data_IF_059998349902
#
_entry.id   IF_059998349902
#
_cell.length_a   1.000
_cell.length_b   1.000
_cell.length_c   1.000
_cell.angle_alpha   90.00
_cell.angle_beta   90.00
_cell.angle_gamma   90.00
#
_symmetry.space_group_name_H-M   'P 1'
#
loop_
_entity.id
_entity.type
_entity.pdbx_description
1 polymer ?
#
# COMPACT_ATOMS: atom_id res chain seq x y z
N UNK A 1 -2.90 36.92 6.32
CA UNK A 1 -2.44 35.20 6.01
C UNK A 1 -2.16 35.09 7.67
N UNK A 2 -3.41 34.25 8.29
CA UNK A 2 -3.52 34.06 9.41
C UNK A 2 -1.90 32.80 9.49
N UNK A 3 -0.88 33.08 10.49
CA UNK A 3 0.04 32.52 11.06
C UNK A 3 -0.53 30.65 11.01
N UNK A 4 -0.10 30.11 10.09
CA UNK A 4 -0.36 28.62 10.54
C UNK A 4 0.61 27.70 11.56
N UNK A 5 -0.44 27.22 12.50
CA UNK A 5 0.71 26.58 13.64
C UNK A 5 1.62 25.73 12.77
N UNK A 6 2.82 25.63 13.25
CA UNK A 6 3.78 24.73 12.87
C UNK A 6 3.44 23.39 13.40
N UNK A 7 3.37 22.67 12.42
CA UNK A 7 3.08 21.14 11.81
C UNK A 7 4.42 20.36 12.28
N UNK A 8 4.46 19.55 13.84
CA UNK A 8 5.42 18.99 14.22
C UNK A 8 4.98 17.39 13.62
N UNK A 9 5.66 16.77 13.09
CA UNK A 9 5.31 15.44 12.70
C UNK A 9 5.44 14.22 14.28
N UNK A 10 6.02 14.29 15.52
CA UNK A 10 5.14 13.75 16.25
C UNK A 10 4.45 13.90 17.09
N UNK A 11 4.05 15.23 16.92
CA UNK A 11 2.47 15.67 17.31
C UNK A 11 1.38 16.20 16.90
N UNK A 12 1.39 16.18 15.98
CA UNK A 12 0.22 16.33 15.01
C UNK A 12 -0.30 14.95 14.77
N UNK A 13 -1.81 14.60 15.19
CA UNK A 13 -2.86 14.16 15.08
C UNK A 13 -2.74 14.10 13.76
N UNK A 14 -2.55 12.88 12.70
CA UNK A 14 -2.37 12.65 10.98
C UNK A 14 -4.55 12.85 10.66
N UNK A 15 -5.13 13.87 11.19
CA UNK A 15 -6.23 14.06 10.71
C UNK A 15 -6.54 14.35 9.48
N UNK A 16 -5.85 14.51 9.01
CA UNK A 16 -5.63 14.35 7.12
C UNK A 16 -4.40 13.93 6.44
N UNK A 17 -4.37 13.26 5.73
CA UNK A 17 -3.53 12.80 4.84
C UNK A 17 -3.85 13.78 2.84
N UNK A 18 -3.43 14.21 3.45
CA UNK A 18 -2.60 15.08 2.06
C UNK A 18 -3.02 14.46 0.84
N UNK A 19 -3.40 14.85 -0.12
CA UNK A 19 -3.50 13.94 -1.56
C UNK A 19 -2.48 14.43 -2.22
N UNK A 20 -1.37 13.15 -2.35
CA UNK A 20 -0.48 12.99 -2.89
C UNK A 20 0.84 12.89 -1.98
N UNK A 21 0.76 12.91 -0.78
CA UNK A 21 1.20 12.94 0.59
C UNK A 21 2.48 11.38 0.41
N UNK A 22 3.36 11.54 1.42
CA UNK A 22 4.29 10.06 1.12
C UNK A 22 3.52 8.72 2.02
N UNK A 23 2.68 9.13 2.90
CA UNK A 23 1.97 7.56 3.08
C UNK A 23 0.45 7.50 2.29
N UNK A 24 0.38 7.99 1.13
CA UNK A 24 -0.69 7.68 0.39
C UNK A 24 -0.22 7.16 -1.26
N UNK A 25 -1.14 6.51 -1.75
CA UNK A 25 -0.91 5.74 -3.07
C UNK A 25 -0.53 6.43 -4.41
N UNK A 26 -0.67 7.56 -3.94
CA UNK A 26 -0.27 8.91 -5.24
C UNK A 26 1.80 8.99 -5.16
N UNK A 27 1.73 9.08 -3.86
CA UNK A 27 3.45 8.87 -3.14
C UNK A 27 4.20 7.80 -3.07
N UNK A 28 3.72 6.31 -3.16
CA UNK A 28 3.90 5.38 -2.94
C UNK A 28 5.80 4.89 -3.83
N UNK A 29 6.31 4.33 -3.49
CA UNK A 29 7.64 4.02 -3.79
C UNK A 29 7.03 2.32 -4.42
N UNK A 30 6.39 1.65 -3.88
CA UNK A 30 5.29 0.60 -4.86
C UNK A 30 5.03 0.88 -5.81
N UNK A 31 4.42 2.42 -6.55
CA UNK A 31 4.04 2.40 -7.45
C UNK A 31 5.17 3.18 -8.07
N UNK A 32 6.15 3.97 -7.62
CA UNK A 32 7.47 4.46 -8.57
C UNK A 32 7.57 3.13 -9.26
N UNK A 33 8.10 2.10 -8.57
CA UNK A 33 8.82 0.76 -8.65
C UNK A 33 8.31 0.26 -10.25
N UNK A 34 6.68 -0.14 -9.90
CA UNK A 34 6.04 -0.66 -10.53
C UNK A 34 5.60 0.30 -12.44
N UNK A 35 5.17 1.58 -12.27
CA UNK A 35 5.37 2.10 -13.23
C UNK A 35 6.80 2.82 -14.28
N UNK A 36 7.71 2.29 -13.03
CA UNK A 36 9.07 2.62 -13.80
C UNK A 36 9.80 2.08 -14.66
N UNK A 37 9.78 1.24 -14.17
CA UNK A 37 10.45 -0.34 -14.86
C UNK A 37 10.29 -1.30 -14.38
N UNK A 38 10.26 -2.32 -15.79
CA UNK A 38 10.39 -3.47 -15.84
C UNK A 38 10.91 -4.92 -14.44
N UNK A 39 9.69 -4.52 -13.55
CA UNK A 39 9.43 -5.55 -12.45
C UNK A 39 8.97 -6.57 -13.30
N UNK A 40 9.80 -7.84 -13.62
CA UNK A 40 9.03 -9.31 -14.55
C UNK A 40 8.10 -8.52 -15.62
N UNK A 41 8.41 -7.61 -16.03
CA UNK A 41 7.93 -7.24 -17.92
C UNK A 41 6.24 -6.98 -17.40
N UNK A 42 5.84 -6.78 -16.12
CA UNK A 42 4.29 -6.35 -15.11
C UNK A 42 3.85 -5.07 -16.21
N UNK A 43 2.59 -5.06 -17.29
CA UNK A 43 2.42 -4.19 -17.30
C UNK A 43 0.80 -3.82 -17.06
N UNK A 44 0.42 -3.04 -16.16
CA UNK A 44 -0.83 -3.34 -15.00
C UNK A 44 -1.72 -1.72 -16.16
N UNK A 45 -3.03 -2.76 -16.19
CA UNK A 45 -4.10 -1.96 -16.41
C UNK A 45 -4.28 -0.37 -15.60
N UNK A 46 -5.62 0.54 -15.98
CA UNK A 46 -5.49 1.85 -15.39
C UNK A 46 -6.76 0.98 -13.81
N UNK A 47 -7.65 0.06 -14.36
CA UNK A 47 -8.14 -1.22 -12.94
C UNK A 47 -7.22 -1.49 -12.34
N UNK A 48 -6.10 -1.90 -12.65
CA UNK A 48 -5.06 -3.16 -11.84
C UNK A 48 -4.52 -1.81 -10.98
N UNK A 49 -4.19 -0.61 -11.65
CA UNK A 49 -3.73 0.64 -10.88
C UNK A 49 -4.53 0.98 -9.74
N UNK A 50 -6.05 1.36 -10.23
CA UNK A 50 -6.97 1.82 -9.19
C UNK A 50 -6.78 0.78 -7.97
N UNK A 51 -7.08 -0.62 -8.21
CA UNK A 51 -6.95 -1.61 -6.99
C UNK A 51 -5.95 -1.83 -6.52
N UNK A 52 -4.52 -1.27 -6.47
CA UNK A 52 -3.49 -1.25 -6.03
C UNK A 52 -3.51 0.03 -5.03
N UNK A 53 -4.01 1.19 -5.80
CA UNK A 53 -3.85 2.44 -4.91
C UNK A 53 -5.01 1.92 -4.38
N UNK A 54 -5.77 1.80 -4.31
CA UNK A 54 -7.14 1.27 -2.90
C UNK A 54 -6.79 0.57 -2.17
N UNK A 55 -6.28 -0.52 -2.59
CA UNK A 55 -5.00 -1.11 -1.37
C UNK A 55 -4.07 -0.76 -0.38
N UNK A 56 -3.38 0.41 -0.90
CA UNK A 56 -2.29 1.15 -0.58
C UNK A 56 -3.07 1.86 0.66
N UNK A 57 -4.19 3.10 0.00
CA UNK A 57 -4.72 3.87 0.64
C UNK A 57 -5.87 2.79 1.62
N UNK A 58 -5.69 1.84 1.93
CA UNK A 58 -6.21 1.12 2.91
C UNK A 58 -5.47 0.19 3.81
N UNK A 59 -4.02 0.77 4.05
CA UNK A 59 -2.94 0.65 4.81
C UNK A 59 -2.35 -1.03 4.13
N UNK A 60 -2.64 -1.02 2.77
CA UNK A 60 -1.90 -2.16 2.46
C UNK A 60 -1.79 -3.53 3.52
N UNK A 61 -3.39 -3.56 3.66
CA UNK A 61 -3.19 -4.84 4.62
C UNK A 61 -2.37 -6.41 3.92
N UNK A 62 -1.86 -7.23 4.62
CA UNK A 62 -1.42 -8.17 3.61
C UNK A 62 -2.17 -9.48 4.14
N UNK A 63 -2.94 -10.25 3.00
CA UNK A 63 -3.88 -11.41 2.86
C UNK A 63 -2.72 -12.29 2.88
N UNK A 64 -2.48 -12.81 3.40
CA UNK A 64 -1.67 -14.51 3.83
C UNK A 64 -0.82 -14.59 4.90
N UNK A 65 0.20 -15.45 4.81
CA UNK A 65 1.10 -16.46 5.63
C UNK A 65 2.55 -15.69 5.43
N UNK A 66 3.11 -15.20 7.25
CA UNK A 66 4.60 -15.18 6.60
C UNK A 66 5.38 -16.92 6.39
N UNK A 67 5.04 -17.69 7.09
CA UNK A 67 5.41 -19.28 7.12
C UNK A 67 5.29 -19.71 6.10
N UNK A 68 6.59 -19.90 5.66
CA UNK A 68 7.67 -20.48 4.44
C UNK A 68 6.68 -21.41 3.68
N UNK A 69 6.48 -23.04 4.80
CA UNK A 69 5.59 -24.15 3.88
C UNK A 69 4.08 -23.75 2.98
N UNK A 70 3.53 -22.36 3.73
CA UNK A 70 2.30 -22.31 3.31
C UNK A 70 2.22 -20.69 2.53
N UNK A 71 3.67 -20.53 2.04
CA UNK A 71 3.50 -19.53 0.47
C UNK A 71 3.04 -20.27 -0.25
N UNK A 72 3.59 -21.52 -0.83
CA UNK A 72 2.76 -22.29 -1.95
C UNK A 72 1.54 -22.86 -2.07
N UNK A 73 0.55 -22.20 -0.70
CA UNK A 73 -0.54 -22.40 -1.14
C UNK A 73 -1.08 -21.08 -1.87
N UNK A 74 -0.41 -20.03 -1.97
CA UNK A 74 -1.07 -19.01 -2.40
C UNK A 74 -0.82 -19.00 -3.98
N UNK A 75 -0.07 -19.32 -5.00
CA UNK A 75 0.18 -19.49 -5.50
C UNK A 75 -0.54 -20.69 -6.12
N UNK A 76 -1.36 -21.43 -5.44
CA UNK A 76 -2.40 -22.46 -6.08
C UNK A 76 -3.80 -21.95 -5.51
N UNK A 77 -4.38 -21.10 -5.23
CA UNK A 77 -5.38 -20.51 -5.28
C UNK A 77 -6.39 -20.79 -4.34
N UNK A 78 -5.29 -21.61 -3.36
CA UNK A 78 -6.03 -21.70 -2.18
C UNK A 78 -5.86 -21.07 -1.15
N UNK A 79 -7.30 -20.50 -0.61
CA UNK A 79 -7.83 -19.18 0.01
C UNK A 79 -6.66 -19.83 1.98
N UNK A 80 -5.90 -19.11 2.11
CA UNK A 80 -5.08 -19.09 2.82
C UNK A 80 -5.34 -17.69 4.56
N UNK A 81 -6.40 -18.53 5.34
CA UNK A 81 -7.16 -17.85 6.74
C UNK A 81 -6.10 -16.56 6.75
N UNK A 82 -7.10 -15.75 7.10
CA UNK A 82 -6.15 -14.14 7.40
C UNK A 82 -5.89 -14.69 9.05
N UNK A 83 -4.04 -14.08 9.00
CA UNK A 83 -3.65 -13.90 10.03
C UNK A 83 -4.37 -13.29 11.62
N UNK A 84 -3.99 -13.46 12.62
CA UNK A 84 -5.17 -13.07 13.85
C UNK A 84 -4.55 -11.31 13.96
N UNK A 85 -4.92 -10.53 14.14
CA UNK A 85 -4.28 -9.22 14.71
C UNK A 85 -3.11 -9.87 15.71
N UNK A 86 -1.92 -9.52 15.97
CA UNK A 86 -1.35 -9.50 17.37
C UNK A 86 -1.76 -8.13 18.09
#
# INVERSE_FOLDING_TARGET
RKDLIPRWPQRNRIEVTEPGGKNGAIGSGLKKVLANSDHANVQLTDEEWAHIAMWIDQNAIFFGTTDAPQQSLRYQAVPVPMQEIQ
#
